data_IF_139780057265
#
_entry.id   IF_139780057265
#
_cell.length_a   1.000
_cell.length_b   1.000
_cell.length_c   1.000
_cell.angle_alpha   90.00
_cell.angle_beta   90.00
_cell.angle_gamma   90.00
#
_symmetry.space_group_name_H-M   'P 1'
#
loop_
_entity.id
_entity.type
_entity.pdbx_description
1 polymer ?
#
# COMPACT_ATOMS: atom_id res chain seq x y z
N UNK A 1 -0.38 -4.33 -4.76
CA UNK A 1 -1.80 -3.58 -4.04
C UNK A 1 -1.78 -3.44 -3.02
N UNK A 2 -1.33 -2.09 -2.13
CA UNK A 2 -1.40 -1.83 -1.20
C UNK A 2 -2.59 -1.44 -0.35
N UNK A 3 -3.66 -1.45 -0.98
CA UNK A 3 -5.26 -0.73 -0.72
C UNK A 3 -5.79 -1.60 0.40
N UNK A 4 -5.28 -3.55 1.12
CA UNK A 4 -5.36 -3.84 2.10
C UNK A 4 -4.87 -3.27 3.21
N UNK A 5 -3.47 -2.66 3.63
CA UNK A 5 -2.67 -2.05 4.18
C UNK A 5 -3.17 -0.84 4.69
N UNK A 6 -3.43 -0.41 3.83
CA UNK A 6 -4.50 1.33 3.57
C UNK A 6 -5.80 1.10 4.05
N UNK A 7 -6.28 0.25 4.24
CA UNK A 7 -7.83 -0.05 4.44
C UNK A 7 -7.44 -0.11 5.81
N UNK A 8 -6.68 -1.38 6.49
CA UNK A 8 -6.41 -1.80 7.66
C UNK A 8 -5.72 -0.55 8.56
N UNK A 9 -4.90 0.40 7.87
CA UNK A 9 -4.19 1.46 8.87
C UNK A 9 -5.67 2.60 9.13
N UNK A 10 -6.47 2.89 8.12
CA UNK A 10 -7.55 4.04 8.32
C UNK A 10 -8.37 3.19 9.68
N UNK A 11 -8.70 1.81 9.47
CA UNK A 11 -9.32 1.53 10.55
C UNK A 11 -9.00 1.39 11.81
N UNK A 12 -7.49 2.07 12.16
CA UNK A 12 -6.79 1.72 13.45
C UNK A 12 -6.60 -0.34 13.77
N UNK A 13 -6.82 -0.76 12.78
CA UNK A 13 -6.50 -2.50 12.74
C UNK A 13 -4.93 -2.84 12.68
N UNK A 14 -4.10 -1.72 12.15
CA UNK A 14 -2.52 -2.29 11.88
C UNK A 14 -2.38 -1.93 13.26
N UNK A 15 -1.88 -2.68 13.74
CA UNK A 15 -0.85 -1.82 15.21
C UNK A 15 0.56 -1.93 14.78
N UNK A 16 0.98 -2.99 13.90
CA UNK A 16 2.69 -3.04 13.35
C UNK A 16 2.43 -3.68 12.12
N UNK A 17 3.83 -3.21 11.33
CA UNK A 17 4.48 -3.67 9.87
C UNK A 17 5.45 -4.49 10.07
N UNK A 18 5.76 -5.77 9.59
CA UNK A 18 6.97 -6.00 9.01
C UNK A 18 6.82 -6.16 7.63
N UNK A 19 8.52 -4.98 7.83
CA UNK A 19 8.73 -4.11 6.50
C UNK A 19 9.91 -3.42 6.90
N UNK A 20 10.70 -3.29 5.88
CA UNK A 20 12.01 -2.38 5.93
C UNK A 20 11.35 -1.15 5.24
N UNK A 21 11.49 0.39 5.93
CA UNK A 21 10.48 1.67 6.15
C UNK A 21 11.58 2.15 4.71
N UNK A 22 12.55 1.85 4.30
CA UNK A 22 13.51 1.99 3.68
C UNK A 22 13.45 1.66 1.86
N UNK A 23 12.92 1.09 1.89
CA UNK A 23 12.28 0.04 0.36
C UNK A 23 11.75 0.75 -0.38
N UNK A 24 12.05 0.65 -1.51
CA UNK A 24 11.54 1.97 -2.69
C UNK A 24 10.14 1.47 -3.05
N UNK A 25 8.96 1.43 -2.98
CA UNK A 25 7.83 1.34 -3.64
C UNK A 25 7.65 1.13 -5.18
N UNK A 26 7.87 0.18 -5.85
CA UNK A 26 7.76 0.52 -7.14
C UNK A 26 5.95 0.88 -7.51
N UNK A 27 5.68 1.71 -7.77
CA UNK A 27 4.13 2.43 -7.82
C UNK A 27 3.69 3.66 -8.67
N UNK A 28 2.92 2.57 -9.92
CA UNK A 28 2.80 3.99 -10.76
C UNK A 28 1.18 3.74 -11.12
N UNK A 29 0.96 4.93 -11.18
CA UNK A 29 -0.69 5.09 -11.78
C UNK A 29 -1.39 4.26 -13.20
N UNK A 30 -2.22 3.75 -13.23
CA UNK A 30 -2.76 2.81 -14.15
C UNK A 30 -2.79 3.59 -15.52
N UNK A 31 -3.50 4.72 -15.78
CA UNK A 31 -3.80 5.83 -16.51
C UNK A 31 -2.53 6.28 -17.21
N UNK A 32 -1.18 6.36 -16.37
CA UNK A 32 0.04 6.21 -17.09
C UNK A 32 0.46 4.86 -17.34
N UNK A 33 0.31 3.91 -17.37
CA UNK A 33 0.64 2.43 -17.96
C UNK A 33 0.05 2.51 -19.46
N UNK A 34 -1.39 2.89 -19.06
CA UNK A 34 -2.53 2.66 -20.23
C UNK A 34 -1.76 3.75 -21.57
N UNK A 35 -1.67 5.12 -21.32
CA UNK A 35 -1.04 6.51 -21.89
C UNK A 35 -0.02 5.55 -22.83
N UNK A 36 1.33 5.18 -22.05
CA UNK A 36 2.13 3.99 -22.22
C UNK A 36 2.34 3.77 -23.61
N UNK A 37 1.12 2.30 -23.06
CA UNK A 37 0.47 1.24 -24.39
C UNK A 37 -0.24 2.06 -25.62
N UNK A 38 -0.96 2.97 -25.70
CA UNK A 38 -1.62 3.73 -26.62
C UNK A 38 -0.12 4.33 -27.38
N UNK A 39 1.26 4.72 -26.59
CA UNK A 39 1.94 5.91 -27.43
C UNK A 39 2.95 4.78 -27.86
N UNK A 40 3.02 3.81 -27.54
CA UNK A 40 4.39 2.98 -28.13
C UNK A 40 3.43 2.31 -29.29
N UNK A 41 2.20 1.94 -29.19
CA UNK A 41 1.29 1.64 -30.21
C UNK A 41 1.29 2.35 -31.47
N UNK A 42 0.89 3.68 -30.65
CA UNK A 42 1.06 4.69 -31.97
C UNK A 42 2.27 4.91 -32.75
N UNK A 43 3.43 4.86 -32.34
CA UNK A 43 4.61 5.00 -32.62
C UNK A 43 5.13 3.91 -33.06
N UNK A 44 4.91 2.46 -33.08
CA UNK A 44 5.70 1.07 -33.21
C UNK A 44 4.73 0.62 -34.32
N UNK A 45 3.32 0.23 -34.10
CA UNK A 45 2.16 -0.15 -34.77
C UNK A 45 1.67 -0.05 -36.38
N UNK A 46 2.90 0.94 -37.10
CA UNK A 46 2.71 1.09 -38.45
C UNK A 46 3.49 0.97 -39.15
N UNK A 47 4.70 0.21 -38.46
CA UNK A 47 6.13 0.06 -39.12
C UNK A 47 6.14 -1.11 -40.15
N UNK A 48 5.48 -2.02 -39.83
CA UNK A 48 5.66 -3.46 -40.64
C UNK A 48 6.59 -4.39 -40.36
N UNK A 49 7.36 -3.83 -39.30
CA UNK A 49 8.94 -4.36 -39.19
C UNK A 49 8.80 -5.34 -37.90
N UNK A 50 8.49 -6.38 -38.08
CA UNK A 50 8.35 -7.50 -37.01
C UNK A 50 9.94 -7.18 -36.12
N UNK A 51 9.25 -6.28 -34.80
CA UNK A 51 10.06 -6.09 -34.15
C UNK A 51 9.80 -6.41 -32.21
N UNK A 52 10.28 -7.14 -30.86
CA UNK A 52 9.29 -7.07 -30.25
C UNK A 52 10.60 -5.79 -29.25
N UNK A 53 9.33 -4.64 -28.93
CA UNK A 53 9.85 -3.87 -27.92
C UNK A 53 9.28 -3.95 -27.06
N UNK A 54 10.03 -3.59 -25.90
CA UNK A 54 9.53 -4.30 -24.07
C UNK A 54 9.68 -3.13 -23.57
N UNK A 55 8.64 -2.29 -23.25
CA UNK A 55 7.96 -1.11 -22.26
C UNK A 55 8.14 -1.32 -20.75
N UNK A 56 8.96 -1.08 -20.01
CA UNK A 56 8.67 -1.14 -18.68
C UNK A 56 8.44 0.49 -18.09
N UNK A 57 7.45 0.44 -17.46
CA UNK A 57 6.59 1.49 -16.62
C UNK A 57 7.18 1.49 -15.28
N UNK A 58 7.74 2.57 -14.60
CA UNK A 58 7.83 1.89 -13.26
C UNK A 58 8.64 3.73 -12.70
N UNK A 59 8.29 3.77 -11.46
CA UNK A 59 8.95 4.96 -10.68
C UNK A 59 10.34 4.63 -9.63
N UNK A 60 10.75 3.66 -9.73
CA UNK A 60 11.62 3.55 -8.60
C UNK A 60 12.78 3.35 -8.82
N UNK A 61 13.38 4.32 -10.22
CA UNK A 61 14.59 4.68 -10.37
C UNK A 61 14.60 6.21 -10.83
N UNK A 62 13.25 6.53 -11.11
CA UNK A 62 13.41 8.22 -11.43
C UNK A 62 12.33 9.10 -10.58
N UNK A 63 11.73 8.29 -9.86
CA UNK A 63 10.92 9.35 -8.80
C UNK A 63 10.26 8.37 -7.36
N UNK A 64 11.90 8.20 -6.84
CA UNK A 64 11.63 7.00 -5.90
C UNK A 64 10.81 7.24 -4.72
N UNK A 65 9.46 6.33 -4.36
CA UNK A 65 8.55 6.34 -2.96
C UNK A 65 9.09 5.49 -1.69
N UNK A 66 9.23 6.14 -0.72
CA UNK A 66 9.46 4.47 0.47
C UNK A 66 8.49 4.48 0.79
N UNK A 67 8.72 2.92 1.47
CA UNK A 67 7.44 2.62 2.35
C UNK A 67 6.74 3.34 3.10
N UNK A 68 8.05 3.85 3.91
CA UNK A 68 7.61 4.76 5.02
C UNK A 68 6.92 6.19 4.56
N UNK A 69 7.47 6.68 3.47
CA UNK A 69 6.78 7.71 3.12
C UNK A 69 4.90 7.51 2.61
N UNK A 70 4.94 6.61 2.37
CA UNK A 70 3.42 5.82 1.86
C UNK A 70 2.95 5.57 3.40
N UNK A 71 3.03 5.55 4.29
CA UNK A 71 2.97 5.41 5.75
C UNK A 71 2.35 6.62 6.27
N UNK A 72 3.52 7.26 5.92
CA UNK A 72 3.58 9.38 6.49
C UNK A 72 2.32 9.60 5.58
N UNK A 73 1.92 8.98 4.54
CA UNK A 73 0.81 10.01 3.62
C UNK A 73 -0.60 9.75 3.73
N UNK A 74 -0.20 8.06 4.32
CA UNK A 74 -1.75 7.31 5.02
C UNK A 74 -1.41 7.82 6.69
N UNK A 75 -1.23 8.30 7.13
CA UNK A 75 -1.53 8.30 8.34
C UNK A 75 -1.25 10.04 8.69
N UNK A 76 -1.34 10.87 7.85
CA UNK A 76 -1.44 12.38 7.53
C UNK A 76 -2.95 12.45 6.48
N UNK A 77 -3.39 11.52 5.60
CA UNK A 77 -4.34 11.65 5.19
C UNK A 77 -5.72 11.24 6.46
N UNK A 78 -5.36 10.30 7.00
CA UNK A 78 -6.63 9.92 7.79
C UNK A 78 -6.68 10.64 9.36
N UNK A 79 -5.40 11.20 9.85
CA UNK A 79 -5.56 12.03 10.41
C UNK A 79 -6.41 13.33 10.49
N UNK A 80 -6.25 13.35 9.67
CA UNK A 80 -7.05 14.82 8.97
C UNK A 80 -8.58 14.64 8.60
N UNK A 81 -8.97 13.20 8.34
CA UNK A 81 -9.76 12.55 7.58
C UNK A 81 -10.42 11.16 8.25
N UNK A 82 -10.73 10.95 9.24
CA UNK A 82 -10.90 9.82 10.12
C UNK A 82 -11.81 8.91 9.13
N UNK A 83 -12.06 8.18 9.49
CA UNK A 83 -12.88 6.85 9.23
C UNK A 83 -13.64 6.80 10.29
N UNK A 84 -14.48 6.61 9.92
CA UNK A 84 -16.16 6.37 11.17
C UNK A 84 -16.14 4.82 11.71
N UNK A 85 -16.20 5.01 13.00
CA UNK A 85 -16.94 3.73 13.38
C UNK A 85 -18.16 2.90 12.93
N UNK A 86 -19.25 1.88 14.04
CA UNK A 86 -20.13 1.87 13.67
C UNK A 86 -21.08 2.48 14.54
N UNK A 87 -20.47 2.74 15.05
CA UNK A 87 -21.04 4.08 16.19
C UNK A 87 -21.27 6.07 15.70
N UNK A 88 -20.62 5.74 14.60
CA UNK A 88 -20.32 7.04 13.98
C UNK A 88 -19.78 8.01 14.59
N UNK A 89 -18.64 7.28 15.92
CA UNK A 89 -17.27 8.04 16.47
C UNK A 89 -15.90 7.85 15.26
N UNK A 90 -15.20 9.02 15.54
CA UNK A 90 -13.90 8.73 14.67
C UNK A 90 -13.19 8.04 15.02
N UNK A 91 -12.37 7.21 14.22
CA UNK A 91 -11.61 6.00 14.47
C UNK A 91 -10.16 7.08 14.50
N UNK A 92 -9.41 6.66 15.85
CA UNK A 92 -8.26 7.20 16.27
C UNK A 92 -7.23 6.05 15.67
N UNK A 93 -6.24 6.79 15.06
CA UNK A 93 -5.20 6.00 14.57
C UNK A 93 -3.76 6.21 14.85
N UNK A 94 -3.13 5.31 15.09
CA UNK A 94 -1.58 6.14 15.60
C UNK A 94 -0.61 5.07 14.53
N UNK A 95 0.59 5.75 14.41
CA UNK A 95 1.53 5.35 13.33
C UNK A 95 2.16 3.93 13.93
N UNK A 96 2.26 3.32 12.69
CA UNK A 96 2.54 1.34 13.04
C UNK A 96 4.20 1.41 13.35
N UNK A 97 4.10 0.43 14.06
CA UNK A 97 5.67 0.15 14.40
C UNK A 97 6.31 -0.72 13.36
N UNK A 98 7.69 -0.37 12.69
CA UNK A 98 8.12 -1.66 11.82
C UNK A 98 9.16 -2.95 12.76
N UNK A 99 8.84 -3.67 11.73
CA UNK A 99 9.74 -5.03 12.15
C UNK A 99 10.30 -5.33 11.38
N UNK A 100 11.73 -5.75 11.25
CA UNK A 100 12.44 -6.40 10.29
C UNK A 100 12.90 -8.09 10.42
N UNK A 101 12.04 -8.89 11.74
CA UNK A 101 12.28 -10.20 11.68
C UNK A 101 11.02 -10.46 11.88
N UNK A 102 10.17 -11.55 11.70
CA UNK A 102 8.73 -12.17 11.90
C UNK A 102 8.33 -12.44 13.29
N UNK A 103 9.82 -12.77 13.71
CA UNK A 103 9.27 -13.41 15.33
C UNK A 103 8.86 -12.39 16.32
N UNK A 104 9.51 -11.25 16.39
CA UNK A 104 9.45 -9.77 16.60
C UNK A 104 7.92 -9.22 16.42
N UNK A 105 7.86 -9.13 15.41
CA UNK A 105 6.25 -8.60 14.93
C UNK A 105 5.25 -9.68 15.79
N UNK A 106 5.18 -10.83 15.26
CA UNK A 106 4.39 -12.07 15.44
C UNK A 106 4.22 -12.05 16.99
N UNK A 107 5.28 -12.11 17.89
CA UNK A 107 5.11 -11.47 19.53
C UNK A 107 4.54 -10.41 19.49
N UNK A 108 4.77 -9.09 19.01
CA UNK A 108 4.16 -7.86 19.28
C UNK A 108 2.64 -7.88 18.62
N UNK A 109 2.33 -8.39 17.35
CA UNK A 109 1.35 -8.62 17.43
C UNK A 109 0.26 -9.30 17.68
N UNK A 110 0.78 -10.42 18.11
CA UNK A 110 -0.18 -11.18 19.40
C UNK A 110 -0.25 -10.67 21.04
N UNK A 111 0.62 -9.72 21.48
CA UNK A 111 0.30 -8.86 22.70
C UNK A 111 -0.94 -7.55 22.51
N UNK A 112 -0.52 -7.28 21.24
CA UNK A 112 -1.40 -5.97 21.33
C UNK A 112 -2.92 -6.64 20.79
N UNK A 113 -2.86 -7.58 20.36
CA UNK A 113 -4.50 -8.15 19.91
C UNK A 113 -5.01 -8.80 21.30
N UNK A 114 -4.31 -9.26 22.03
CA UNK A 114 -4.93 -9.76 23.34
C UNK A 114 -5.16 -8.50 24.14
N UNK A 115 -4.45 -7.60 23.99
CA UNK A 115 -5.06 -6.31 25.23
C UNK A 115 -6.35 -6.13 24.27
N UNK A 116 -6.33 -5.32 22.94
CA UNK A 116 -7.50 -5.04 22.67
C UNK A 116 -8.99 -5.94 22.47
N UNK A 117 -8.76 -7.15 22.66
CA UNK A 117 -10.17 -8.14 22.73
C UNK A 117 -10.35 -8.34 24.34
N UNK A 118 -9.71 -7.49 25.23
CA UNK A 118 -10.28 -7.86 26.86
C UNK A 118 -10.01 -9.38 27.21
N UNK A 119 -8.87 -10.31 26.26
CA UNK A 119 -8.53 -11.39 26.83
C UNK A 119 -7.90 -11.72 28.25
N UNK A 120 -6.92 -10.70 28.38
CA UNK A 120 -6.46 -10.39 30.15
C UNK A 120 -7.25 -9.91 31.40
N UNK A 121 -8.28 -9.34 30.83
CA UNK A 121 -9.18 -8.92 31.79
C UNK A 121 -10.03 -9.74 31.93
N UNK A 122 -10.33 -10.75 31.12
CA UNK A 122 -11.24 -11.71 31.28
C UNK A 122 -10.93 -12.71 31.90
N UNK A 123 -9.42 -12.98 31.83
CA UNK A 123 -8.24 -14.49 32.63
C UNK A 123 -8.60 -13.51 34.22
N UNK A 124 -7.98 -12.37 34.16
CA UNK A 124 -8.11 -11.84 35.70
C UNK A 124 -9.82 -11.84 36.02
N UNK A 125 -10.69 -11.48 35.97
CA UNK A 125 -11.82 -11.51 36.18
C UNK A 125 -12.68 -12.86 36.18
N UNK A 126 -11.70 -14.15 35.91
CA UNK A 126 -12.42 -15.56 35.95
C UNK A 126 -14.06 -15.41 35.40
N UNK A 127 -14.05 -14.59 34.02
CA UNK A 127 -15.33 -14.59 33.36
C UNK A 127 -15.71 -16.36 32.89
N UNK A 128 -16.73 -16.58 32.48
CA UNK A 128 -17.01 -18.02 32.11
C UNK A 128 -16.48 -18.57 30.91
N UNK A 129 -15.91 -20.01 31.38
CA UNK A 129 -14.99 -20.64 30.26
C UNK A 129 -15.43 -20.50 28.53
N UNK A 130 -16.43 -20.79 28.74
CA UNK A 130 -17.15 -20.35 27.40
C UNK A 130 -16.60 -19.02 26.49
N UNK A 131 -16.93 -18.66 27.03
CA UNK A 131 -16.95 -16.76 27.04
C UNK A 131 -15.33 -16.51 26.73
N UNK A 132 -14.88 -17.02 27.21
CA UNK A 132 -12.84 -16.42 27.60
C UNK A 132 -12.51 -17.31 26.39
N UNK A 133 -12.82 -18.26 25.78
CA UNK A 133 -12.28 -19.71 24.55
C UNK A 133 -12.90 -18.91 23.70
N UNK A 134 -14.06 -18.13 23.57
CA UNK A 134 -14.65 -17.66 22.36
C UNK A 134 -13.65 -16.68 21.78
N UNK A 135 -13.53 -15.76 23.13
CA UNK A 135 -12.42 -14.81 23.02
C UNK A 135 -11.34 -14.83 22.51
N UNK A 136 -10.70 -16.25 22.89
CA UNK A 136 -9.47 -16.95 23.04
C UNK A 136 -9.48 -17.12 21.48
N UNK A 137 -10.44 -17.61 20.69
CA UNK A 137 -10.36 -18.35 19.12
C UNK A 137 -10.39 -17.10 18.68
N UNK A 138 -11.31 -15.49 18.88
CA UNK A 138 -11.11 -15.12 18.01
C UNK A 138 -10.13 -14.07 17.94
N UNK A 139 -9.29 -13.89 18.96
CA UNK A 139 -7.74 -13.35 19.23
C UNK A 139 -7.00 -14.06 18.10
N UNK A 140 -7.07 -15.26 18.40
CA UNK A 140 -5.83 -16.23 17.71
C UNK A 140 -6.18 -16.37 16.33
N UNK A 141 -7.14 -16.29 15.52
CA UNK A 141 -7.65 -16.14 14.21
C UNK A 141 -6.88 -14.64 13.56
N UNK A 142 -7.30 -13.53 14.43
CA UNK A 142 -7.05 -12.31 14.08
C UNK A 142 -4.92 -12.19 14.10
N UNK A 143 -4.64 -12.82 14.93
CA UNK A 143 -3.15 -12.72 15.25
C UNK A 143 -2.51 -13.21 14.00
N UNK A 144 -3.23 -15.16 13.74
CA UNK A 144 -2.74 -15.72 12.01
C UNK A 144 -2.97 -14.96 11.59
N UNK A 145 -4.10 -14.25 10.87
CA UNK A 145 -4.29 -13.23 9.69
C UNK A 145 -2.97 -11.99 9.24
N UNK A 146 -2.94 -11.31 10.81
CA UNK A 146 -1.62 -10.75 10.41
C UNK A 146 -0.79 -11.27 9.56
N UNK A 147 -0.49 -12.05 10.44
CA UNK A 147 1.52 -12.70 10.35
C UNK A 147 0.79 -13.53 8.90
N UNK A 148 -0.29 -14.09 8.67
CA UNK A 148 -0.13 -14.35 7.23
C UNK A 148 0.16 -13.79 6.03
N UNK A 149 -0.95 -12.01 6.46
CA UNK A 149 -0.73 -10.73 5.53
C UNK A 149 0.75 -10.87 5.93
N UNK A 150 1.09 -10.56 7.43
CA UNK A 150 2.89 -10.08 6.62
C UNK A 150 3.74 -11.12 5.90
N UNK A 151 3.76 -12.80 5.90
CA UNK A 151 4.22 -13.69 5.54
C UNK A 151 3.78 -13.65 3.75
N UNK A 152 2.55 -13.34 3.36
CA UNK A 152 2.27 -12.98 2.27
C UNK A 152 2.87 -11.78 0.81
N UNK A 153 3.29 -10.68 1.38
CA UNK A 153 4.00 -9.68 1.33
C UNK A 153 5.49 -9.35 1.58
N UNK A 154 5.97 -10.32 3.02
CA UNK A 154 7.40 -10.24 2.92
C UNK A 154 8.23 -10.81 1.61
N UNK A 155 8.55 -11.21 0.92
CA UNK A 155 8.97 -10.71 -0.42
C UNK A 155 9.22 -9.05 -1.05
N UNK A 156 7.97 -8.54 -1.01
CA UNK A 156 7.61 -7.05 -1.37
C UNK A 156 8.23 -6.28 -0.51
N UNK A 157 8.11 -6.74 0.91
CA UNK A 157 8.41 -6.12 1.89
C UNK A 157 10.00 -5.35 2.21
N UNK A 158 10.84 -6.09 1.94
CA UNK A 158 12.12 -6.37 1.74
C UNK A 158 13.10 -6.26 0.77
N UNK A 159 12.00 -6.24 -0.91
CA UNK A 159 12.58 -6.40 -1.57
C UNK A 159 13.28 -4.68 -2.42
N UNK A 160 14.83 -4.69 -2.61
CA UNK A 160 15.21 -3.57 -3.23
C UNK A 160 15.47 -3.15 -4.83
N UNK A 161 15.09 -4.27 -5.31
CA UNK A 161 14.97 -3.73 -6.46
C UNK A 161 14.82 -3.02 -7.11
N UNK A 162 14.91 -2.44 -8.11
CA UNK A 162 14.67 -1.26 -8.92
C UNK A 162 14.30 -1.15 -10.64
N UNK A 163 13.59 -0.56 -11.23
CA UNK A 163 12.94 -1.08 -12.62
C UNK A 163 13.46 -0.05 -13.29
N UNK A 164 14.30 -0.42 -13.92
CA UNK A 164 14.45 0.62 -15.76
C UNK A 164 13.74 0.84 -16.20
N UNK A 165 13.98 2.12 -17.27
CA UNK A 165 12.60 2.02 -17.82
C UNK A 165 12.96 2.83 -18.88
N UNK A 166 14.25 2.38 -19.19
CA UNK A 166 14.70 3.11 -20.61
C UNK A 166 14.39 2.80 -21.71
N UNK A 167 13.48 2.16 -22.02
CA UNK A 167 12.91 1.82 -23.44
C UNK A 167 12.13 2.43 -23.09
N UNK A 168 11.05 3.39 -21.86
CA UNK A 168 9.98 4.32 -21.93
C UNK A 168 10.51 5.26 -22.06
N UNK A 169 11.83 5.93 -22.18
CA UNK A 169 12.36 7.06 -21.76
C UNK A 169 12.70 7.50 -23.41
N UNK A 170 13.23 6.70 -24.17
CA UNK A 170 13.36 6.46 -25.52
C UNK A 170 11.93 6.69 -26.69
N UNK A 171 11.17 6.50 -26.36
CA UNK A 171 9.95 6.07 -26.92
C UNK A 171 9.49 7.70 -26.10
N UNK A 172 9.60 8.19 -24.72
CA UNK A 172 9.39 9.52 -25.13
C UNK A 172 10.39 10.51 -25.52
N UNK A 173 11.69 10.63 -25.69
CA UNK A 173 12.20 11.52 -26.61
C UNK A 173 12.00 11.71 -28.34
N UNK A 174 11.53 10.34 -28.29
CA UNK A 174 11.11 10.89 -29.93
C UNK A 174 9.69 11.15 -30.11
N UNK A 175 8.95 12.09 -29.28
CA UNK A 175 8.01 12.82 -29.43
C UNK A 175 8.12 13.99 -29.02
N UNK A 176 7.17 14.34 -30.16
CA UNK A 176 7.19 16.02 -30.10
C UNK A 176 6.32 16.61 -28.53
N UNK A 177 6.42 18.12 -28.35
CA UNK A 177 6.24 18.66 -26.73
C UNK A 177 4.66 17.96 -26.51
N UNK A 178 4.01 18.41 -28.05
CA UNK A 178 2.22 18.37 -27.84
C UNK A 178 1.77 16.80 -27.70
N UNK A 179 2.46 15.79 -27.95
CA UNK A 179 2.32 14.34 -27.93
C UNK A 179 2.34 13.79 -26.54
N UNK A 180 3.89 14.31 -25.86
CA UNK A 180 4.36 14.00 -24.12
C UNK A 180 3.32 14.84 -23.80
N UNK A 181 2.99 15.60 -23.68
CA UNK A 181 1.15 16.66 -22.86
C UNK A 181 0.39 15.59 -23.12
N UNK A 182 0.01 15.65 -24.75
CA UNK A 182 -1.55 14.67 -24.71
C UNK A 182 -1.33 13.23 -24.30
N UNK A 183 -0.20 12.21 -24.26
CA UNK A 183 -0.39 11.25 -24.12
C UNK A 183 0.27 11.06 -21.91
N UNK A 184 0.93 12.00 -22.07
CA UNK A 184 1.09 12.31 -20.09
C UNK A 184 1.30 11.06 -19.25
N UNK A 185 2.79 10.45 -19.38
CA UNK A 185 3.10 9.26 -18.59
C UNK A 185 4.59 9.55 -17.90
N UNK A 186 4.61 10.69 -18.06
CA UNK A 186 5.93 11.34 -16.75
C UNK A 186 5.84 11.14 -15.58
N UNK A 187 6.23 9.37 -15.37
CA UNK A 187 6.15 9.45 -13.88
C UNK A 187 6.77 9.96 -12.87
N UNK A 188 8.22 10.63 -13.50
CA UNK A 188 8.86 11.84 -12.78
C UNK A 188 8.00 13.45 -12.34
N UNK A 189 6.82 13.65 -12.73
CA UNK A 189 6.11 14.23 -12.44
C UNK A 189 5.43 14.15 -11.05
N UNK A 190 4.79 12.78 -10.91
CA UNK A 190 3.87 12.36 -9.83
C UNK A 190 4.74 13.38 -8.44
N UNK A 191 3.69 13.81 -7.82
CA UNK A 191 3.59 14.25 -6.29
C UNK A 191 3.30 13.64 -5.90
N UNK A 192 4.08 12.57 -4.92
CA UNK A 192 3.17 11.23 -4.18
C UNK A 192 2.67 11.79 -3.21
N UNK A 193 2.80 12.77 -2.00
CA UNK A 193 1.84 13.20 -1.45
C UNK A 193 0.36 13.79 -1.84
N UNK A 194 0.73 14.59 -2.50
CA UNK A 194 -0.62 14.64 -3.51
C UNK A 194 -1.35 13.45 -4.06
N UNK A 195 -1.20 12.51 -5.21
CA UNK A 195 -1.25 11.02 -5.12
C UNK A 195 -1.60 10.56 -4.26
N UNK A 196 -1.44 10.31 -2.97
CA UNK A 196 -1.76 9.26 -1.94
C UNK A 196 -2.94 9.99 -0.94
N UNK A 197 -2.98 11.32 -0.55
CA UNK A 197 -3.67 12.10 -0.04
C UNK A 197 -4.81 12.44 0.01
N UNK A 198 -4.93 12.64 -1.62
CA UNK A 198 -6.18 13.27 -2.20
C UNK A 198 -6.56 12.65 -3.85
N UNK A 199 -6.00 11.63 -4.28
CA UNK A 199 -6.87 11.10 -5.17
C UNK A 199 -6.27 9.61 -4.92
N UNK A 200 -4.99 8.66 -4.65
CA UNK A 200 -5.41 7.03 -4.64
C UNK A 200 -6.58 6.82 -3.30
N UNK A 201 -6.37 7.74 -1.84
CA UNK A 201 -7.11 7.36 -0.38
C UNK A 201 -8.03 7.62 -0.92
N UNK A 202 -8.54 9.02 -1.01
CA UNK A 202 -10.02 9.55 -1.73
C UNK A 202 -10.64 8.47 -2.52
N UNK A 203 -10.12 7.84 -3.43
CA UNK A 203 -10.81 6.93 -4.39
C UNK A 203 -10.65 5.65 -3.90
N UNK A 204 -10.05 5.07 -3.31
CA UNK A 204 -10.21 4.01 -2.44
C UNK A 204 -11.31 3.81 -1.22
N UNK A 205 -11.62 5.61 -0.30
CA UNK A 205 -12.82 5.46 -0.04
C UNK A 205 -14.22 5.13 -0.39
N UNK A 206 -13.92 5.83 -1.68
CA UNK A 206 -15.23 6.09 -2.46
C UNK A 206 -16.11 4.82 -3.25
N UNK A 207 -14.47 3.81 -3.86
CA UNK A 207 -15.11 2.42 -4.71
C UNK A 207 -14.84 1.47 -3.92
N UNK A 208 -13.80 1.15 -2.96
CA UNK A 208 -13.75 0.14 -1.95
C UNK A 208 -14.27 0.24 -0.74
N UNK A 209 -14.00 0.91 0.48
CA UNK A 209 -15.03 1.44 1.45
C UNK A 209 -16.52 1.94 1.17
N UNK A 210 -16.77 2.39 -0.19
CA UNK A 210 -18.21 2.85 -0.04
C UNK A 210 -18.45 4.02 0.96
N UNK A 211 -17.41 4.88 1.11
CA UNK A 211 -17.34 5.63 2.34
C UNK A 211 -17.12 7.26 1.65
#
# INVERSE_FOLDING_TARGET
MLDPFLTLFGKGQLPGLFVDPQVIADVVPVDMVVNAAIAAMAKHGISGIPNINVYQIGSSMVNPVTLDNIVDYTYEHFKCNPLLDSKRDEISITRSKYFSSIDDFSHYITTEITKESGLMEALINNVKPSLYTKLDRQCKKRVQFFIQLAKTYETFSFFRGRFEIGNAQKLREEMSKEERKKFGFEVEDINWKEYFCRIHIPGLRKHVLKE
#
